data_IF_544118368914
#
_entry.id   IF_544118368914
#
_cell.length_a   1.000
_cell.length_b   1.000
_cell.length_c   1.000
_cell.angle_alpha   90.00
_cell.angle_beta   90.00
_cell.angle_gamma   90.00
#
_symmetry.space_group_name_H-M   'P 1'
#
loop_
_entity.id
_entity.type
_entity.pdbx_description
1 polymer ?
#
# COMPACT_ATOMS: atom_id res chain seq x y z
N UNK A 1 27.79 1.03 16.48
CA UNK A 1 27.48 -0.24 16.90
C UNK A 1 26.21 -0.15 17.28
N UNK A 2 24.97 -0.82 16.53
CA UNK A 2 23.42 -0.90 16.47
C UNK A 2 22.88 -2.26 16.27
N UNK A 3 22.52 -2.64 17.01
CA UNK A 3 21.91 -4.17 17.23
C UNK A 3 20.84 -4.05 16.75
N UNK A 4 20.11 -5.00 16.00
CA UNK A 4 19.15 -5.47 15.47
C UNK A 4 18.05 -5.83 16.20
N UNK A 5 17.12 -5.57 16.53
CA UNK A 5 16.43 -6.11 17.53
C UNK A 5 15.12 -7.33 17.42
N UNK A 6 15.92 -7.45 16.00
CA UNK A 6 14.32 -8.89 15.49
C UNK A 6 15.21 -9.61 15.19
N UNK A 7 16.68 -9.21 14.89
CA UNK A 7 17.88 -10.65 14.87
C UNK A 7 19.39 -10.98 15.40
N UNK A 8 19.31 -9.92 16.29
CA UNK A 8 20.24 -9.33 16.69
C UNK A 8 21.76 -9.46 16.16
N UNK A 9 21.66 -9.16 15.33
CA UNK A 9 22.90 -8.83 14.41
C UNK A 9 23.07 -7.35 14.47
N UNK A 10 24.48 -7.29 14.53
CA UNK A 10 25.37 -6.15 15.49
C UNK A 10 25.84 -5.09 13.59
N UNK A 11 25.56 -4.30 13.29
CA UNK A 11 25.86 -3.40 12.08
C UNK A 11 26.28 -2.17 12.50
N UNK A 12 27.63 -1.62 11.84
CA UNK A 12 28.18 -0.15 11.87
C UNK A 12 26.83 1.28 11.98
N UNK A 13 26.53 0.85 10.86
CA UNK A 13 25.57 2.02 10.13
C UNK A 13 24.67 1.26 9.21
N UNK A 14 23.47 2.59 9.53
CA UNK A 14 22.25 2.18 8.71
C UNK A 14 20.81 2.36 9.23
N UNK A 15 19.86 2.77 8.25
CA UNK A 15 18.47 3.25 9.03
C UNK A 15 17.80 1.85 9.08
N UNK A 16 18.10 0.60 8.14
CA UNK A 16 17.59 -0.75 8.22
C UNK A 16 19.01 -1.38 8.16
N UNK A 17 18.20 -2.78 9.12
CA UNK A 17 19.01 -4.21 9.30
C UNK A 17 19.54 -4.63 8.25
N UNK A 18 20.72 -4.62 7.65
CA UNK A 18 21.37 -5.65 6.51
C UNK A 18 20.90 -7.19 6.22
N UNK A 19 20.38 -7.26 7.18
CA UNK A 19 20.11 -9.01 7.53
C UNK A 19 18.68 -9.70 7.57
N UNK A 20 17.63 -8.49 8.32
CA UNK A 20 16.48 -8.97 8.27
C UNK A 20 15.51 -7.54 7.85
N UNK A 21 16.20 -6.67 6.75
CA UNK A 21 15.00 -5.42 6.53
C UNK A 21 14.61 -4.76 7.23
N UNK A 22 14.95 -4.83 9.28
CA UNK A 22 14.04 -4.30 9.34
C UNK A 22 14.23 -2.44 9.94
N UNK A 23 13.27 -1.90 9.79
CA UNK A 23 13.83 -0.16 10.08
C UNK A 23 14.44 -0.03 11.55
N UNK A 24 15.79 0.07 11.29
CA UNK A 24 16.43 0.27 12.97
C UNK A 24 16.18 1.97 13.06
N UNK A 25 15.04 2.50 13.93
CA UNK A 25 15.15 3.57 14.20
C UNK A 25 16.17 4.43 14.98
N UNK A 26 17.16 5.13 13.95
CA UNK A 26 17.64 6.10 14.68
C UNK A 26 17.53 7.52 14.50
N UNK A 27 17.64 8.26 15.40
CA UNK A 27 17.16 9.50 15.56
C UNK A 27 16.49 10.51 14.47
N UNK A 28 16.08 11.38 14.67
CA UNK A 28 16.12 12.54 13.35
C UNK A 28 17.43 13.12 12.96
N UNK A 29 17.74 13.68 11.45
CA UNK A 29 19.03 13.97 11.32
C UNK A 29 19.30 15.48 12.27
N UNK A 30 20.33 15.06 12.63
CA UNK A 30 20.89 16.52 13.38
C UNK A 30 21.09 16.90 12.20
N UNK A 31 20.65 18.06 12.66
CA UNK A 31 20.58 20.05 11.48
C UNK A 31 21.91 20.33 11.45
N UNK A 32 23.00 19.73 11.13
CA UNK A 32 24.39 20.16 10.88
C UNK A 32 24.31 21.24 9.72
N UNK A 33 24.27 22.57 9.93
CA UNK A 33 24.86 23.32 9.26
C UNK A 33 25.83 23.23 8.47
N UNK A 34 25.33 22.68 7.36
CA UNK A 34 26.30 22.64 6.34
C UNK A 34 26.94 23.82 5.75
N UNK A 35 27.84 24.08 6.32
CA UNK A 35 28.27 25.55 5.50
C UNK A 35 28.96 25.20 4.01
N UNK A 36 28.28 26.04 2.78
CA UNK A 36 29.04 25.74 1.50
C UNK A 36 30.31 25.73 1.47
N UNK A 37 30.94 24.87 1.40
CA UNK A 37 32.20 24.64 0.68
C UNK A 37 32.97 24.99 -0.56
N UNK A 38 33.48 26.41 -0.42
CA UNK A 38 33.97 27.26 -1.54
C UNK A 38 34.47 26.52 -2.79
N UNK A 39 35.16 24.99 -2.89
CA UNK A 39 35.82 24.15 -3.27
C UNK A 39 35.07 23.28 -4.54
N UNK A 40 33.52 23.13 -3.88
CA UNK A 40 32.37 22.35 -3.75
C UNK A 40 31.68 22.65 -5.10
N UNK A 41 31.80 24.41 -5.74
CA UNK A 41 31.15 25.24 -6.34
C UNK A 41 31.38 25.28 -7.83
N UNK A 42 32.46 24.33 -8.38
CA UNK A 42 33.10 24.33 -9.44
C UNK A 42 32.13 24.40 -10.80
N UNK A 43 30.83 24.20 -10.93
CA UNK A 43 30.59 23.78 -11.88
C UNK A 43 28.80 24.45 -11.65
N UNK A 44 28.95 25.52 -10.83
CA UNK A 44 27.68 26.82 -10.92
C UNK A 44 28.13 27.20 -12.35
N UNK A 45 27.23 26.89 -13.75
CA UNK A 45 28.07 27.45 -15.21
C UNK A 45 26.50 28.49 -15.28
N UNK A 46 26.95 29.65 -15.51
CA UNK A 46 26.52 30.46 -15.73
C UNK A 46 24.98 30.17 -17.05
N UNK A 47 23.81 30.37 -16.70
CA UNK A 47 22.72 30.02 -17.19
C UNK A 47 22.19 28.07 -16.66
N UNK A 48 22.42 27.37 -16.13
CA UNK A 48 22.16 26.21 -15.55
C UNK A 48 20.70 26.35 -15.17
N UNK A 49 19.37 26.80 -14.89
CA UNK A 49 18.08 26.94 -15.71
C UNK A 49 18.18 27.06 -16.56
N UNK A 50 18.69 28.10 -17.89
CA UNK A 50 18.30 27.92 -19.20
C UNK A 50 17.67 26.89 -19.83
N UNK A 51 16.76 26.82 -20.43
CA UNK A 51 16.18 26.46 -21.13
C UNK A 51 17.07 25.28 -22.32
N UNK A 52 17.63 24.67 -22.23
CA UNK A 52 18.03 24.18 -23.59
C UNK A 52 17.25 23.64 -24.31
N UNK A 53 17.33 23.87 -25.68
CA UNK A 53 16.69 23.18 -26.34
C UNK A 53 16.75 21.57 -26.86
N UNK A 54 15.96 20.87 -26.18
CA UNK A 54 16.25 18.86 -26.37
C UNK A 54 15.62 18.68 -27.89
N UNK A 55 16.43 18.63 -29.03
CA UNK A 55 15.72 17.59 -29.96
C UNK A 55 15.59 16.17 -29.20
N UNK A 56 14.62 15.76 -29.95
CA UNK A 56 14.41 14.07 -29.96
C UNK A 56 15.49 13.28 -30.41
N UNK A 57 16.12 13.01 -29.80
CA UNK A 57 17.11 11.61 -30.93
C UNK A 57 16.10 10.37 -31.26
N UNK A 58 16.27 10.18 -32.73
CA UNK A 58 15.35 9.70 -33.42
C UNK A 58 15.41 8.03 -32.73
N UNK A 59 16.42 7.98 -31.97
CA UNK A 59 16.59 5.61 -31.96
C UNK A 59 16.53 5.86 -29.98
N UNK A 60 16.22 6.67 -29.54
CA UNK A 60 16.14 6.45 -27.97
C UNK A 60 14.90 6.36 -27.79
N UNK A 61 13.73 6.23 -27.81
CA UNK A 61 12.68 5.43 -27.81
C UNK A 61 12.97 3.58 -27.63
N UNK A 62 13.82 3.36 -26.29
CA UNK A 62 14.31 2.02 -26.00
C UNK A 62 12.87 0.93 -25.79
N UNK A 63 11.93 1.23 -25.49
CA UNK A 63 10.71 0.65 -25.09
C UNK A 63 9.31 0.78 -26.00
N UNK A 64 9.84 1.70 -27.26
CA UNK A 64 9.02 2.23 -28.61
C UNK A 64 8.70 0.74 -29.83
N UNK A 65 8.27 0.20 -29.10
CA UNK A 65 7.81 -1.22 -29.59
C UNK A 65 7.93 -0.50 -31.67
N UNK A 66 8.86 -0.65 -32.56
CA UNK A 66 8.41 -0.42 -33.84
C UNK A 66 7.06 -1.38 -34.29
N UNK A 67 5.97 -0.50 -34.89
CA UNK A 67 5.00 -1.25 -35.52
C UNK A 67 4.95 -2.32 -36.21
N UNK A 68 5.03 -3.31 -36.15
CA UNK A 68 5.88 -4.55 -36.79
C UNK A 68 4.61 -4.63 -37.81
N UNK A 69 4.55 -4.56 -39.02
CA UNK A 69 3.57 -4.23 -40.21
C UNK A 69 3.33 -6.30 -40.59
N UNK A 70 2.27 -6.14 -40.36
CA UNK A 70 1.45 -7.37 -40.54
C UNK A 70 2.06 -8.66 -40.92
N UNK A 71 2.43 -9.37 -39.83
CA UNK A 71 3.36 -10.22 -40.09
C UNK A 71 2.06 -11.46 -40.95
N UNK A 72 1.96 -12.29 -41.89
CA UNK A 72 0.99 -13.38 -41.99
C UNK A 72 1.42 -14.24 -41.23
N UNK A 73 0.41 -14.47 -40.35
CA UNK A 73 0.36 -16.01 -39.50
C UNK A 73 0.03 -16.98 -40.18
N UNK A 74 1.27 -17.80 -40.40
CA UNK A 74 1.77 -19.41 -40.41
C UNK A 74 -0.01 -20.31 -39.71
N UNK A 75 -0.70 -20.15 -40.24
CA UNK A 75 -1.50 -21.17 -39.62
C UNK A 75 -1.24 -23.20 -39.40
N UNK A 76 -0.77 -23.19 -37.89
CA UNK A 76 -0.47 -24.39 -37.63
C UNK A 76 -1.77 -25.16 -37.25
N UNK A 77 -1.41 -26.58 -38.20
CA UNK A 77 -3.20 -27.32 -38.40
C UNK A 77 -3.64 -27.95 -37.23
N UNK A 78 -2.92 -28.53 -36.39
CA UNK A 78 -2.84 -29.09 -34.93
C UNK A 78 -3.00 -28.10 -34.02
N UNK A 79 -3.23 -26.84 -33.93
CA UNK A 79 -3.95 -26.14 -32.69
C UNK A 79 -5.30 -25.41 -32.95
N UNK A 80 -6.06 -26.19 -32.40
CA UNK A 80 -7.13 -25.81 -32.12
C UNK A 80 -6.84 -24.67 -31.41
N UNK A 81 -7.12 -23.14 -31.95
CA UNK A 81 -7.07 -21.88 -31.49
C UNK A 81 -7.78 -21.53 -30.39
N UNK A 82 -8.75 -21.89 -30.62
CA UNK A 82 -10.04 -21.50 -29.59
C UNK A 82 -10.78 -20.03 -30.19
N UNK A 83 -10.38 -19.31 -30.71
CA UNK A 83 -10.64 -17.98 -31.23
C UNK A 83 -12.10 -18.59 -31.84
N UNK A 84 -13.14 -17.77 -30.78
CA UNK A 84 -14.32 -18.03 -31.89
C UNK A 84 -14.41 -16.68 -33.00
N UNK A 85 -14.88 -17.88 -34.21
CA UNK A 85 -14.81 -17.15 -35.22
C UNK A 85 -15.28 -15.46 -35.55
N UNK A 86 -14.94 -14.25 -35.86
CA UNK A 86 -15.49 -13.39 -35.66
C UNK A 86 -16.43 -12.95 -35.82
N UNK A 87 -17.07 -12.78 -35.05
CA UNK A 87 -18.87 -12.77 -35.38
C UNK A 87 -19.02 -11.29 -35.77
N UNK A 88 -18.85 -11.55 -37.22
CA UNK A 88 -19.06 -10.90 -38.42
C UNK A 88 -20.12 -9.60 -37.44
N UNK A 89 -19.77 -8.04 -38.19
CA UNK A 89 -20.30 -6.91 -37.64
C UNK A 89 -21.88 -7.04 -36.86
N UNK A 90 -22.27 -7.47 -36.00
CA UNK A 90 -22.73 -7.41 -35.00
C UNK A 90 -22.89 -5.91 -34.39
N UNK A 91 -24.15 -5.41 -35.67
CA UNK A 91 -25.03 -3.42 -35.07
C UNK A 91 -25.87 -4.07 -33.38
N UNK A 92 -25.08 -4.48 -32.38
CA UNK A 92 -25.37 -4.44 -31.27
C UNK A 92 -26.64 -3.19 -31.23
N UNK A 93 -27.77 -3.06 -31.74
CA UNK A 93 -28.70 -1.98 -31.44
C UNK A 93 -29.16 -1.75 -29.62
N UNK A 94 -28.98 -0.72 -29.59
CA UNK A 94 -28.95 -0.46 -28.00
C UNK A 94 -30.53 -1.10 -27.39
N UNK A 95 -30.76 -1.68 -26.66
CA UNK A 95 -31.74 -2.00 -25.90
C UNK A 95 -32.93 -1.12 -25.49
N UNK A 96 -33.59 -0.72 -26.11
CA UNK A 96 -35.08 0.19 -26.00
C UNK A 96 -35.49 -0.49 -24.50
N UNK A 97 -35.23 1.02 -23.30
CA UNK A 97 -36.06 1.00 -22.55
C UNK A 97 -34.77 0.44 -21.62
N UNK A 98 -33.32 -0.17 -22.10
CA UNK A 98 -32.11 -0.01 -21.10
C UNK A 98 -32.08 0.97 -19.85
N UNK A 99 -32.37 1.14 -19.01
CA UNK A 99 -32.04 2.43 -18.01
C UNK A 99 -30.72 2.05 -17.38
N UNK A 100 -29.59 2.58 -18.07
CA UNK A 100 -28.28 2.90 -17.97
C UNK A 100 -28.39 4.11 -17.34
N UNK A 101 -28.59 4.67 -16.48
CA UNK A 101 -29.04 5.25 -15.36
C UNK A 101 -28.02 4.52 -14.08
N UNK A 102 -26.92 5.82 -13.43
CA UNK A 102 -26.84 4.45 -11.92
C UNK A 102 -28.01 4.93 -10.88
N UNK A 103 -28.37 3.91 -10.54
CA UNK A 103 -29.34 3.84 -9.10
C UNK A 103 -29.11 4.69 -8.64
N UNK A 104 -29.90 5.58 -7.75
CA UNK A 104 -29.81 6.52 -6.63
C UNK A 104 -29.14 5.23 -5.41
N UNK A 105 -28.09 5.87 -4.58
CA UNK A 105 -27.53 4.63 -3.97
C UNK A 105 -29.22 5.42 -2.62
N UNK A 106 -29.61 4.52 -1.97
CA UNK A 106 -29.99 4.22 -0.50
C UNK A 106 -29.44 4.50 0.60
N UNK A 107 -28.52 4.85 0.37
CA UNK A 107 -27.40 5.08 1.54
C UNK A 107 -27.02 3.81 2.48
N UNK A 108 -27.49 2.34 1.75
CA UNK A 108 -27.32 1.34 3.20
C UNK A 108 -26.19 1.16 2.04
N UNK A 109 -24.55 0.30 2.87
CA UNK A 109 -24.35 -0.51 2.55
C UNK A 109 -24.53 -1.96 2.35
N UNK A 110 -24.24 -2.92 1.76
CA UNK A 110 -24.59 -4.09 1.95
C UNK A 110 -23.70 -4.49 3.46
N UNK A 111 -23.94 -5.40 3.99
CA UNK A 111 -23.42 -5.68 5.51
C UNK A 111 -22.29 -6.71 4.33
N UNK A 112 -21.02 -6.87 5.16
CA UNK A 112 -19.77 -8.06 5.26
C UNK A 112 -20.62 -9.14 5.13
N UNK A 113 -20.27 -9.94 4.88
CA UNK A 113 -20.16 -11.38 5.19
C UNK A 113 -19.61 -11.65 6.14
N UNK A 114 -20.89 -12.39 7.36
CA UNK A 114 -20.31 -12.61 8.55
C UNK A 114 -20.21 -14.43 8.33
N UNK A 115 -19.58 -14.96 9.47
CA UNK A 115 -19.12 -16.60 9.30
C UNK A 115 -17.84 -17.17 8.54
N UNK A 116 -17.83 -18.44 9.04
CA UNK A 116 -16.15 -18.72 8.45
C UNK A 116 -15.84 -18.46 7.37
N UNK A 117 -14.52 -18.42 6.86
CA UNK A 117 -14.17 -18.39 5.42
C UNK A 117 -14.36 -20.09 4.62
N UNK A 118 -14.94 -20.09 3.78
CA UNK A 118 -14.90 -21.29 2.56
C UNK A 118 -14.19 -21.19 1.50
N UNK A 119 -13.29 -22.04 2.01
CA UNK A 119 -12.63 -22.59 1.09
C UNK A 119 -12.75 -22.89 -0.28
N UNK A 120 -12.47 -21.80 -1.58
CA UNK A 120 -12.88 -21.93 -2.87
C UNK A 120 -12.28 -23.35 -3.54
N UNK A 121 -11.06 -24.33 -3.03
CA UNK A 121 -10.74 -24.88 -3.76
C UNK A 121 -11.99 -26.49 -3.41
N UNK A 122 -11.75 -26.81 -2.02
CA UNK A 122 -11.73 -27.99 -0.77
C UNK A 122 -13.18 -27.41 -0.53
N UNK A 123 -13.79 -26.51 -0.51
CA UNK A 123 -15.06 -26.11 0.25
C UNK A 123 -15.06 -26.35 1.85
N UNK A 124 -13.97 -26.53 2.60
CA UNK A 124 -13.83 -26.81 3.81
C UNK A 124 -14.33 -25.38 5.08
N UNK A 125 -14.85 -25.30 5.46
CA UNK A 125 -15.43 -23.89 6.44
C UNK A 125 -14.15 -23.79 7.23
N UNK A 126 -13.63 -22.71 7.35
CA UNK A 126 -12.55 -22.39 8.42
C UNK A 126 -12.67 -20.85 9.25
N UNK A 127 -12.63 -20.79 10.73
CA UNK A 127 -12.95 -19.29 11.23
C UNK A 127 -12.05 -18.47 11.17
N UNK A 128 -10.68 -18.73 10.96
CA UNK A 128 -9.72 -17.89 10.51
C UNK A 128 -8.42 -18.20 9.86
N UNK A 129 -7.37 -17.34 9.57
CA UNK A 129 -6.42 -17.78 8.62
C UNK A 129 -6.36 -17.42 7.40
N UNK A 130 -5.41 -17.48 6.58
CA UNK A 130 -4.58 -17.06 5.16
C UNK A 130 -5.22 -17.61 4.03
N UNK A 131 -4.80 -19.09 5.01
CA UNK A 131 -4.43 -20.57 4.11
C UNK A 131 -5.39 -21.35 4.87
N UNK A 132 -6.23 -22.10 3.66
CA UNK A 132 -6.62 -23.25 4.37
C UNK A 132 -6.14 -24.41 4.69
N UNK A 133 -5.91 -24.67 6.25
CA UNK A 133 -5.75 -25.71 6.80
C UNK A 133 -6.06 -27.54 5.97
N UNK A 134 -6.77 -27.65 5.47
CA UNK A 134 -6.59 -28.78 4.85
C UNK A 134 -6.07 -28.81 3.54
N UNK A 135 -6.07 -28.02 2.27
CA UNK A 135 -5.91 -27.84 1.08
C UNK A 135 -4.24 -27.24 0.81
N UNK A 136 -3.89 -26.08 1.32
CA UNK A 136 -2.99 -25.12 1.87
C UNK A 136 -3.18 -24.33 0.78
N UNK A 137 -4.41 -24.18 0.11
CA UNK A 137 -4.50 -22.68 -0.73
C UNK A 137 -5.08 -21.97 -0.14
N UNK A 138 -4.82 -20.61 -0.33
CA UNK A 138 -5.46 -19.28 -0.02
C UNK A 138 -6.34 -18.72 0.51
N UNK A 139 -6.89 -18.50 1.20
CA UNK A 139 -8.71 -18.42 1.50
C UNK A 139 -9.07 -16.87 1.26
N UNK A 140 -10.52 -16.59 1.35
CA UNK A 140 -11.21 -15.35 0.50
C UNK A 140 -10.30 -14.52 1.92
N UNK A 141 -10.29 -13.03 1.92
CA UNK A 141 -9.93 -12.70 2.89
C UNK A 141 -11.50 -11.66 3.15
N UNK A 142 -11.76 -12.16 4.48
CA UNK A 142 -13.20 -12.12 5.18
C UNK A 142 -12.63 -10.59 5.61
N UNK A 143 -13.26 -9.62 6.01
CA UNK A 143 -12.79 -8.62 6.82
C UNK A 143 -13.60 -8.75 8.30
N UNK A 144 -12.89 -9.79 8.98
CA UNK A 144 -13.23 -10.32 10.09
C UNK A 144 -13.86 -8.48 11.24
N UNK A 145 -15.11 -8.17 11.28
CA UNK A 145 -15.63 -7.25 12.48
C UNK A 145 -14.63 -6.51 13.66
N UNK A 146 -13.64 -6.14 13.96
CA UNK A 146 -12.86 -5.88 15.28
C UNK A 146 -13.88 -6.49 15.85
N UNK A 147 -13.32 -6.53 17.22
CA UNK A 147 -13.86 -7.55 18.42
C UNK A 147 -14.89 -5.82 19.32
N UNK A 148 -16.18 -6.34 19.96
CA UNK A 148 -16.51 -5.11 20.19
C UNK A 148 -15.95 -4.53 21.53
N UNK A 149 -15.60 -3.56 21.05
CA UNK A 149 -15.05 -2.81 22.32
C UNK A 149 -15.54 -1.98 23.49
N UNK A 150 -15.64 -2.73 24.23
CA UNK A 150 -16.29 -2.54 25.54
C UNK A 150 -15.57 -1.21 26.20
N UNK A 151 -16.52 0.09 26.66
CA UNK A 151 -16.48 1.53 27.13
C UNK A 151 -15.42 1.12 28.07
N UNK A 152 -13.99 1.62 27.67
CA UNK A 152 -12.64 0.64 28.95
C UNK A 152 -11.73 0.47 28.29
N UNK A 153 -11.77 -0.67 27.28
CA UNK A 153 -10.76 -1.80 27.09
C UNK A 153 -9.74 -1.27 26.26
N UNK A 154 -9.24 0.05 26.33
CA UNK A 154 -8.51 0.37 25.37
C UNK A 154 -7.62 2.02 26.30
N UNK A 155 -8.31 2.14 27.25
CA UNK A 155 -7.20 3.25 28.04
C UNK A 155 -6.64 2.65 28.68
N UNK A 156 -4.98 3.11 28.32
CA UNK A 156 -3.83 3.07 29.13
C UNK A 156 -3.79 2.95 30.16
N UNK A 157 -2.54 1.96 31.14
CA UNK A 157 -2.91 2.78 32.52
C UNK A 157 -2.18 3.75 33.13
N UNK A 158 -2.56 4.42 34.47
CA UNK A 158 -2.17 5.33 34.99
C UNK A 158 -0.68 5.35 35.19
N UNK A 159 -0.16 6.49 34.27
CA UNK A 159 1.11 6.94 34.27
C UNK A 159 1.92 6.08 33.05
N UNK A 160 1.18 5.12 31.95
CA UNK A 160 2.13 5.36 30.65
C UNK A 160 1.25 5.95 29.57
N UNK A 161 2.58 5.62 28.62
CA UNK A 161 2.70 7.14 27.52
C UNK A 161 1.53 6.84 26.99
N UNK A 162 0.45 7.87 26.43
CA UNK A 162 -0.35 8.08 25.67
C UNK A 162 -0.54 9.35 24.83
N UNK A 163 -1.30 9.06 23.84
CA UNK A 163 -1.79 10.50 23.02
C UNK A 163 -3.30 11.47 23.94
N UNK A 164 -2.66 12.80 24.03
CA UNK A 164 -3.52 13.54 24.29
C UNK A 164 -4.68 12.97 23.42
N UNK A 165 -5.71 13.46 23.61
CA UNK A 165 -7.14 13.32 23.03
C UNK A 165 -7.38 14.40 21.92
N UNK A 166 -6.86 15.94 22.83
CA UNK A 166 -7.01 17.27 22.18
C UNK A 166 -5.68 17.60 21.23
N UNK A 167 -4.96 17.70 21.77
CA UNK A 167 -3.65 17.81 21.03
C UNK A 167 -2.82 16.83 20.48
N UNK A 168 -2.90 15.75 20.71
CA UNK A 168 -2.21 14.45 20.11
C UNK A 168 -0.47 14.39 20.93
N UNK A 169 -0.31 15.50 21.15
CA UNK A 169 1.42 15.26 21.91
C UNK A 169 1.40 13.82 22.89
N UNK A 170 2.26 13.49 22.62
CA UNK A 170 2.62 12.46 23.93
C UNK A 170 2.66 13.09 25.44
N UNK A 171 1.46 12.28 26.10
CA UNK A 171 1.45 12.87 26.97
C UNK A 171 1.16 11.16 28.86
N UNK A 172 1.22 11.64 29.61
CA UNK A 172 0.95 10.56 30.80
C UNK A 172 -0.41 9.87 30.86
N UNK A 173 -0.55 9.00 30.78
CA UNK A 173 -2.26 8.75 31.25
C UNK A 173 -2.44 9.30 32.62
N UNK A 174 -3.41 9.39 33.22
CA UNK A 174 -4.08 9.88 34.10
C UNK A 174 -3.31 11.15 34.88
N UNK A 175 -2.22 11.91 34.09
CA UNK A 175 -2.72 13.36 34.53
C UNK A 175 -2.40 14.38 33.21
N UNK A 176 -2.53 15.63 33.55
CA UNK A 176 -2.60 16.75 32.39
C UNK A 176 -1.84 16.50 31.64
N UNK A 177 -2.05 17.10 30.40
CA UNK A 177 -1.37 17.02 28.95
C UNK A 177 0.11 18.19 29.30
N UNK A 178 1.06 18.23 29.52
CA UNK A 178 2.10 19.42 29.50
C UNK A 178 1.70 20.49 28.14
N UNK A 179 0.97 20.16 26.92
CA UNK A 179 1.41 20.64 26.00
C UNK A 179 -0.29 21.96 26.46
N UNK A 180 -1.13 21.09 26.22
CA UNK A 180 -2.57 21.54 26.37
C UNK A 180 -3.40 21.91 27.88
N UNK A 181 -2.64 20.94 29.54
CA UNK A 181 -3.72 21.06 30.02
C UNK A 181 -4.68 20.43 30.40
N UNK A 182 -4.74 20.13 29.20
CA UNK A 182 -6.00 18.91 29.34
C UNK A 182 -5.99 17.55 29.88
N UNK A 183 -7.04 16.70 30.94
CA UNK A 183 -6.77 15.74 31.81
C UNK A 183 -6.97 14.46 30.32
N UNK A 184 -5.84 13.76 30.86
CA UNK A 184 -5.50 12.70 30.02
C UNK A 184 -6.47 11.41 30.80
N UNK A 185 -7.37 10.38 30.11
CA UNK A 185 -7.85 9.84 30.90
C UNK A 185 -6.90 8.25 30.87
N UNK A 186 -6.82 7.60 32.30
CA UNK A 186 -6.55 6.53 32.60
C UNK A 186 -7.25 5.01 32.54
N UNK A 187 -7.39 3.93 32.30
CA UNK A 187 -7.81 2.89 33.50
C UNK A 187 -7.10 3.14 34.87
N UNK A 188 -8.55 2.86 35.28
CA UNK A 188 -8.62 3.57 36.91
C UNK A 188 -8.46 1.66 37.68
#
# INVERSE_FOLDING_TARGET
>A
MIICPMCEHQQAQGIECEVCGKKLSVAAPIAVAVAPLPEMELTQLPGGRAPVPVAAIADLELTRQQAVGAVAVQPVSDLDTGRSAPVGNIVAAPVQDLDSGRALSDGYRTAAPTGPAICRYCRTPQESGLVCDRCGMRLIKLRTPPPQARAGEGLVAAGEWTKCTKCHTNARAGRACVSCGTPVPSAG
#
